data_IF_210626579777
#
_entry.id   IF_210626579777
#
_cell.length_a   1.000
_cell.length_b   1.000
_cell.length_c   1.000
_cell.angle_alpha   90.00
_cell.angle_beta   90.00
_cell.angle_gamma   90.00
#
_symmetry.space_group_name_H-M   'P 1'
#
loop_
_entity.id
_entity.type
_entity.pdbx_description
1 polymer ?
#
# COMPACT_ATOMS: atom_id res chain seq x y z
N UNK A 1 10.67 -9.41 0.15
CA UNK A 1 12.27 -9.37 -1.01
C UNK A 1 11.70 -8.37 -1.78
N UNK A 2 13.21 -7.86 -2.22
CA UNK A 2 13.70 -6.41 -3.48
C UNK A 2 13.01 -6.88 -4.36
N UNK A 3 11.87 -5.57 -5.25
CA UNK A 3 11.70 -5.77 -6.79
C UNK A 3 13.20 -6.33 -7.37
N UNK A 4 13.46 -6.99 -8.94
CA UNK A 4 13.94 -6.63 -9.83
C UNK A 4 14.74 -5.49 -10.01
N UNK A 5 14.29 -4.18 -9.82
CA UNK A 5 14.77 -3.09 -9.94
C UNK A 5 15.70 -2.78 -8.81
N UNK A 6 14.98 -3.16 -7.60
CA UNK A 6 16.09 -2.82 -6.48
C UNK A 6 17.49 -3.85 -6.57
N UNK A 7 17.24 -5.09 -6.68
CA UNK A 7 18.61 -5.88 -7.23
C UNK A 7 19.64 -4.98 -7.86
N UNK A 8 19.20 -4.51 -8.77
CA UNK A 8 19.98 -4.07 -9.76
C UNK A 8 20.77 -2.53 -9.46
N UNK A 9 19.87 -1.61 -8.40
CA UNK A 9 20.09 -0.88 -7.68
C UNK A 9 21.62 -1.02 -6.60
N UNK A 10 21.16 -2.32 -6.18
CA UNK A 10 22.35 -2.65 -5.33
C UNK A 10 23.48 -2.73 -6.02
N UNK A 11 23.30 -3.50 -6.56
CA UNK A 11 24.69 -4.37 -7.73
C UNK A 11 25.39 -3.04 -8.25
N UNK A 12 24.37 -1.57 -8.63
CA UNK A 12 25.03 -0.46 -9.59
C UNK A 12 25.47 0.26 -8.16
N UNK A 13 25.18 0.41 -6.93
CA UNK A 13 25.48 1.15 -5.74
C UNK A 13 27.20 0.72 -5.37
N UNK A 14 26.89 -0.87 -5.48
CA UNK A 14 27.93 -1.59 -4.87
C UNK A 14 29.48 -1.35 -6.23
N UNK A 15 28.93 -1.17 -7.32
CA UNK A 15 29.88 -0.96 -8.13
C UNK A 15 30.81 0.44 -8.22
N UNK A 16 29.59 1.15 -7.92
CA UNK A 16 30.29 2.87 -7.80
C UNK A 16 30.70 2.74 -6.53
N UNK A 17 30.68 2.40 -5.43
CA UNK A 17 31.36 2.22 -4.30
C UNK A 17 32.94 1.57 -4.49
N UNK A 18 33.04 0.48 -5.30
CA UNK A 18 34.23 0.22 -5.24
C UNK A 18 34.83 0.86 -6.43
N UNK A 19 34.60 0.87 -7.49
CA UNK A 19 34.98 1.69 -8.20
C UNK A 19 35.66 3.10 -8.17
N UNK A 20 34.70 4.05 -7.20
CA UNK A 20 35.16 5.17 -6.83
C UNK A 20 36.33 5.00 -5.81
N UNK A 21 35.69 4.13 -5.16
CA UNK A 21 37.03 3.98 -4.01
C UNK A 21 38.77 3.51 -4.68
N UNK A 22 38.33 2.48 -5.72
CA UNK A 22 39.40 2.01 -6.36
C UNK A 22 40.57 3.13 -7.21
N UNK A 23 39.37 4.20 -8.39
CA UNK A 23 40.16 5.14 -8.42
C UNK A 23 40.38 6.27 -8.35
N UNK A 24 39.80 6.26 -6.87
CA UNK A 24 40.00 7.67 -5.98
C UNK A 24 39.02 8.93 -6.72
N UNK A 25 37.92 8.37 -7.31
CA UNK A 25 37.04 9.77 -8.39
C UNK A 25 35.72 10.10 -7.19
N UNK A 26 35.90 10.83 -6.23
CA UNK A 26 35.12 11.19 -5.49
C UNK A 26 33.78 11.73 -5.94
N UNK A 27 33.39 11.57 -7.24
CA UNK A 27 31.80 11.47 -7.27
C UNK A 27 31.41 10.76 -7.19
N UNK A 28 32.30 9.31 -8.18
CA UNK A 28 31.22 8.17 -8.07
C UNK A 28 31.04 7.77 -6.94
N UNK A 29 32.16 7.84 -5.63
CA UNK A 29 32.18 7.67 -4.34
C UNK A 29 30.91 8.00 -3.53
N UNK A 30 30.20 9.32 -4.02
CA UNK A 30 29.33 10.52 -3.48
C UNK A 30 28.05 9.52 -4.07
N UNK A 31 28.18 9.31 -5.46
CA UNK A 31 27.07 8.70 -5.93
C UNK A 31 26.71 7.15 -5.61
N UNK A 32 27.72 6.40 -5.16
CA UNK A 32 27.71 5.11 -4.50
C UNK A 32 27.06 5.06 -3.77
N UNK A 33 27.48 6.38 -2.70
CA UNK A 33 26.86 5.95 -0.71
C UNK A 33 25.44 6.92 -1.35
N UNK A 34 24.94 7.50 -1.85
CA UNK A 34 23.62 8.22 -2.00
C UNK A 34 22.64 7.29 -2.85
N UNK A 35 23.01 6.19 -3.53
CA UNK A 35 22.43 5.28 -3.89
C UNK A 35 22.29 4.19 -2.58
N UNK A 36 23.00 3.57 -2.02
CA UNK A 36 22.96 3.19 -0.86
C UNK A 36 21.65 3.89 -0.07
N UNK A 37 22.17 5.08 0.95
CA UNK A 37 21.50 5.51 1.56
C UNK A 37 19.99 5.86 1.14
N UNK A 38 19.89 5.97 -0.06
CA UNK A 38 18.22 6.03 -0.79
C UNK A 38 17.58 4.26 -0.28
N UNK A 39 18.52 3.87 -1.18
CA UNK A 39 17.61 2.12 -1.11
C UNK A 39 17.05 1.68 0.71
N UNK A 40 18.13 2.28 1.59
CA UNK A 40 18.21 1.92 2.72
C UNK A 40 16.97 2.74 3.58
N UNK A 41 16.60 4.38 2.95
CA UNK A 41 15.40 4.88 3.04
C UNK A 41 13.97 4.16 2.75
N UNK A 42 14.12 3.66 1.56
CA UNK A 42 13.23 2.96 0.52
C UNK A 42 13.06 1.43 1.80
N UNK A 43 13.34 1.00 2.37
CA UNK A 43 13.79 -0.05 2.69
C UNK A 43 13.06 0.07 4.50
N UNK A 44 13.47 0.99 4.73
CA UNK A 44 12.65 1.60 5.90
C UNK A 44 11.47 2.33 5.69
N UNK A 45 11.06 3.25 4.71
CA UNK A 45 9.74 3.66 4.26
C UNK A 45 8.69 2.37 3.97
N UNK A 46 8.65 1.02 3.21
CA UNK A 46 7.91 0.48 3.11
C UNK A 46 7.67 -0.93 4.15
N UNK A 47 8.81 -1.01 5.12
CA UNK A 47 8.92 -1.77 6.30
C UNK A 47 7.79 -1.30 7.54
N UNK A 48 7.61 0.13 7.21
CA UNK A 48 7.09 0.62 8.51
C UNK A 48 5.14 0.41 8.43
N UNK A 49 5.31 0.16 10.04
CA UNK A 49 3.64 -1.04 10.19
C UNK A 49 2.59 0.07 9.45
N UNK A 50 1.42 -0.56 8.81
CA UNK A 50 0.54 -0.18 8.55
C UNK A 50 -0.72 0.86 9.58
N UNK A 51 -0.61 2.22 9.54
CA UNK A 51 -1.81 2.89 10.43
C UNK A 51 -2.88 2.02 10.79
N UNK A 52 -3.76 2.26 12.31
CA UNK A 52 -4.57 1.99 12.81
C UNK A 52 -5.77 2.32 11.35
N UNK A 53 -6.29 1.23 10.78
CA UNK A 53 -7.50 1.45 10.38
C UNK A 53 -9.01 0.87 10.60
N UNK A 54 -9.78 1.67 10.91
CA UNK A 54 -11.27 0.93 11.43
C UNK A 54 -11.44 0.93 10.26
N UNK A 55 -12.41 -0.75 9.91
CA UNK A 55 -13.52 -0.68 9.25
C UNK A 55 -14.74 -0.98 9.31
N UNK A 56 -15.74 -0.59 9.32
CA UNK A 56 -17.32 -0.94 9.24
C UNK A 56 -18.13 -1.38 8.46
N UNK A 57 -18.90 -2.05 7.95
CA UNK A 57 -19.37 -2.81 7.15
C UNK A 57 -21.26 -2.01 7.51
N UNK A 58 -21.89 -1.90 6.72
CA UNK A 58 -22.91 -1.36 6.56
C UNK A 58 -23.65 -1.69 5.50
N UNK A 59 -24.57 -3.23 6.01
CA UNK A 59 -25.43 -3.53 4.79
C UNK A 59 -27.00 -2.72 4.42
N UNK A 60 -26.92 -2.43 3.46
CA UNK A 60 -28.58 -2.01 3.22
C UNK A 60 -29.46 -2.38 2.22
N UNK A 61 -30.87 -3.20 2.50
CA UNK A 61 -31.50 -3.47 3.78
C UNK A 61 -30.79 -4.35 4.72
N UNK A 62 -31.10 -4.64 6.09
CA UNK A 62 -30.51 -5.62 7.03
C UNK A 62 -30.77 -7.02 7.06
N UNK A 63 -31.62 -6.42 6.15
CA UNK A 63 -32.42 -8.19 5.90
C UNK A 63 -32.87 -8.50 3.77
N UNK A 64 -32.09 -9.41 3.28
CA UNK A 64 -32.24 -9.28 1.94
C UNK A 64 -33.08 -10.53 1.34
N UNK A 65 -33.88 -9.96 0.44
CA UNK A 65 -34.63 -11.30 -0.14
C UNK A 65 -34.10 -11.77 -1.27
N UNK A 66 -34.32 -13.11 -1.62
CA UNK A 66 -33.93 -13.66 -3.03
C UNK A 66 -34.76 -13.09 -3.60
N UNK A 67 -33.54 -12.38 -4.80
CA UNK A 67 -33.76 -12.02 -6.30
C UNK A 67 -33.58 -10.67 -6.01
N UNK A 68 -33.47 -9.47 -5.00
CA UNK A 68 -33.51 -8.08 -4.91
C UNK A 68 -32.07 -7.71 -4.99
N UNK A 69 -31.42 -6.70 -5.73
CA UNK A 69 -30.05 -5.98 -5.30
C UNK A 69 -29.79 -5.61 -4.31
N UNK A 70 -28.52 -6.19 -3.01
CA UNK A 70 -28.52 -6.02 -2.34
C UNK A 70 -26.86 -4.42 -2.29
N UNK A 71 -27.35 -3.38 -1.51
CA UNK A 71 -26.02 -2.52 -1.48
C UNK A 71 -25.41 -2.81 -0.14
N UNK A 72 -23.72 -3.00 0.08
CA UNK A 72 -23.32 -3.03 1.12
C UNK A 72 -22.95 -1.91 1.02
N UNK A 73 -22.38 -0.52 1.86
CA UNK A 73 -21.50 0.67 2.46
C UNK A 73 -20.28 -0.03 3.60
N UNK A 74 -19.76 0.20 2.66
CA UNK A 74 -18.28 0.12 3.56
C UNK A 74 -17.76 1.36 3.88
N UNK A 75 -16.77 1.44 5.17
CA UNK A 75 -16.83 2.95 5.73
C UNK A 75 -15.63 2.62 6.39
N UNK A 76 -14.67 3.19 5.82
CA UNK A 76 -12.85 2.88 6.31
C UNK A 76 -12.41 4.39 7.07
N UNK A 77 -12.17 4.30 8.32
CA UNK A 77 -11.53 5.78 8.45
C UNK A 77 -10.49 5.33 9.07
N UNK A 78 -9.75 6.30 9.09
CA UNK A 78 -7.85 6.01 9.63
C UNK A 78 -8.13 6.85 10.89
N UNK A 79 -8.00 5.84 12.54
CA UNK A 79 -7.79 6.20 13.73
C UNK A 79 -6.11 6.94 14.33
N UNK A 80 -5.68 6.79 13.33
CA UNK A 80 -4.54 6.96 13.87
C UNK A 80 -3.93 8.58 13.43
N UNK A 81 -2.70 8.91 14.10
CA UNK A 81 -2.51 9.94 14.12
C UNK A 81 -1.41 10.33 12.72
N UNK A 82 -1.39 8.92 11.50
CA UNK A 82 -0.79 9.10 10.37
C UNK A 82 -1.43 9.22 9.43
N UNK A 83 -1.04 9.60 8.02
CA UNK A 83 -1.62 9.03 6.93
C UNK A 83 -1.24 8.02 6.56
N UNK A 84 -2.28 7.27 5.79
CA UNK A 84 -2.63 5.90 5.39
C UNK A 84 -1.34 6.39 3.73
N UNK A 85 -0.73 4.87 3.33
CA UNK A 85 -0.36 4.89 2.33
C UNK A 85 -1.76 4.48 1.04
N UNK A 86 -1.66 4.42 -0.01
CA UNK A 86 -2.52 3.93 -0.89
C UNK A 86 -3.01 2.39 -0.41
N UNK A 87 -4.29 2.59 -0.25
CA UNK A 87 -4.76 0.95 0.49
C UNK A 87 -5.49 0.40 -0.82
N UNK A 88 -5.38 -0.94 -0.86
CA UNK A 88 -6.48 -2.00 -1.35
C UNK A 88 -6.93 -2.84 -0.25
N UNK A 89 -8.38 -2.48 -0.39
CA UNK A 89 -9.47 -3.03 0.75
C UNK A 89 -9.88 -4.58 -0.59
N UNK A 90 -10.01 -5.79 0.13
CA UNK A 90 -10.77 -6.96 -0.32
C UNK A 90 -11.43 -7.27 0.49
N UNK A 91 -12.77 -7.35 -0.10
CA UNK A 91 -14.07 -7.86 0.44
C UNK A 91 -14.48 -9.30 0.29
N UNK A 92 -14.75 -10.17 0.66
CA UNK A 92 -15.09 -11.38 0.25
C UNK A 92 -16.60 -10.92 -0.02
N UNK A 93 -16.91 -11.38 -1.35
CA UNK A 93 -18.69 -11.27 -1.86
C UNK A 93 -19.44 -13.22 -2.06
N UNK A 94 -20.41 -13.71 -1.27
CA UNK A 94 -20.49 -15.08 -1.36
C UNK A 94 -19.00 -15.80 -1.53
N UNK A 95 -19.08 -17.22 -2.00
CA UNK A 95 -18.52 -18.38 -2.09
C UNK A 95 -17.50 -17.87 -3.54
N UNK A 96 -17.93 -17.25 -4.48
CA UNK A 96 -16.45 -17.61 -6.08
C UNK A 96 -16.35 -16.14 -6.16
N UNK A 97 -16.27 -15.23 -4.93
CA UNK A 97 -15.56 -13.53 -5.86
C UNK A 97 -15.27 -13.04 -4.66
N UNK A 98 -14.90 -11.45 -4.73
CA UNK A 98 -14.47 -10.43 -3.89
C UNK A 98 -14.42 -9.00 -4.74
N UNK A 99 -15.17 -8.21 -4.29
CA UNK A 99 -14.74 -6.81 -4.53
C UNK A 99 -13.66 -6.04 -4.58
N UNK A 100 -12.04 -6.06 -5.35
CA UNK A 100 -11.25 -5.31 -4.75
C UNK A 100 -11.85 -3.81 -4.74
N UNK A 101 -11.16 -2.72 -3.72
CA UNK A 101 -11.54 -2.12 -3.79
C UNK A 101 -10.14 -0.73 -3.79
N UNK A 102 -9.71 0.21 -4.62
CA UNK A 102 -8.80 0.98 -4.06
C UNK A 102 -9.24 2.07 -3.20
N UNK A 103 -8.35 2.71 -2.65
CA UNK A 103 -8.54 3.84 -1.81
C UNK A 103 -7.24 4.54 -1.75
N UNK A 104 -7.60 5.72 -1.83
CA UNK A 104 -6.96 6.40 -1.42
C UNK A 104 -6.27 7.05 -0.39
N UNK A 105 -4.83 7.42 0.06
CA UNK A 105 -4.43 7.93 1.70
C UNK A 105 -5.37 8.72 1.98
N UNK A 106 -5.74 8.29 3.38
CA UNK A 106 -6.47 9.03 3.78
C UNK A 106 -5.66 10.00 5.27
N UNK A 107 -5.71 10.93 5.53
CA UNK A 107 -5.46 11.78 6.39
C UNK A 107 -6.01 11.12 7.88
N UNK A 108 -5.28 11.83 9.29
CA UNK A 108 -5.71 11.37 10.54
C UNK A 108 -7.00 11.84 10.47
N UNK A 109 -7.82 10.93 10.85
CA UNK A 109 -9.20 11.22 11.30
C UNK A 109 -10.28 11.18 10.20
N UNK A 110 -9.63 11.23 8.72
CA UNK A 110 -10.23 11.01 7.87
C UNK A 110 -11.28 9.58 7.31
N UNK A 111 -12.11 9.99 6.95
CA UNK A 111 -12.77 8.58 6.48
C UNK A 111 -13.25 8.25 5.06
N UNK A 112 -13.79 7.24 4.55
CA UNK A 112 -14.41 7.45 3.12
C UNK A 112 -15.48 6.06 2.77
N UNK A 113 -16.26 5.90 2.32
CA UNK A 113 -17.34 5.52 1.72
C UNK A 113 -17.16 4.91 0.96
N UNK A 114 -16.93 3.32 0.40
CA UNK A 114 -17.21 2.92 -0.77
C UNK A 114 -18.81 2.49 -1.01
N UNK A 115 -19.39 1.78 -1.92
CA UNK A 115 -20.37 1.26 -1.73
C UNK A 115 -20.20 0.23 -2.88
N UNK A 116 -20.57 -0.94 -2.57
CA UNK A 116 -20.89 -2.44 -4.00
C UNK A 116 -22.62 -2.81 -3.97
N UNK A 117 -22.42 -3.52 -5.22
CA UNK A 117 -24.09 -4.44 -5.04
C UNK A 117 -23.52 -5.38 -5.27
N UNK A 118 -24.08 -6.32 -4.25
CA UNK A 118 -23.93 -7.71 -4.36
C UNK A 118 -25.37 -8.36 -4.84
N UNK A 119 -24.89 -9.62 -5.94
CA UNK A 119 -26.06 -10.43 -6.74
C UNK A 119 -26.50 -11.08 -5.94
N UNK A 120 -27.68 -11.10 -5.49
CA UNK A 120 -28.29 -12.27 -5.11
C UNK A 120 -29.04 -13.39 -5.87
N UNK A 121 -28.63 -13.92 -6.20
CA UNK A 121 -28.57 -15.51 -6.83
C UNK A 121 -29.51 -16.25 -6.51
#
# INVERSE_FOLDING_TARGET
MPTRHGWAMVGAAAAALVTGRVFGLMELFVVGVALVTAFALAVFVVNRPLPRVEVRRVARPTTVSVGEPARVDLQVANRSQARTPRLKLWEPVGDKGGAPMQLAPLGPGEAVSAAYRVPTT
#
